data_IF_675857394640
#
_entry.id   IF_675857394640
#
_cell.length_a   1.000
_cell.length_b   1.000
_cell.length_c   1.000
_cell.angle_alpha   90.00
_cell.angle_beta   90.00
_cell.angle_gamma   90.00
#
_symmetry.space_group_name_H-M   'P 1'
#
loop_
_entity.id
_entity.type
_entity.pdbx_description
1 polymer ?
#
# COMPACT_ATOMS: atom_id res chain seq x y z
N UNK A 1 0.73 -6.84 -2.80
CA UNK A 1 1.76 -6.62 -1.49
C UNK A 1 1.12 -6.69 -0.24
N UNK A 2 -0.35 -7.43 -0.28
CA UNK A 2 -1.27 -7.39 1.26
C UNK A 2 -0.77 -9.18 1.85
N UNK A 3 -0.76 -10.16 0.77
CA UNK A 3 -0.54 -11.44 1.43
C UNK A 3 0.71 -11.48 1.87
N UNK A 4 2.06 -11.30 1.23
CA UNK A 4 3.26 -11.22 2.05
C UNK A 4 2.95 -10.26 3.55
N UNK A 5 2.61 -9.19 3.27
CA UNK A 5 2.54 -8.83 4.71
C UNK A 5 1.62 -9.37 5.51
N UNK A 6 0.58 -9.93 5.01
CA UNK A 6 -0.29 -10.53 6.28
C UNK A 6 -0.02 -11.70 6.87
N UNK A 7 1.00 -12.58 5.94
CA UNK A 7 1.66 -13.94 6.35
C UNK A 7 2.79 -14.13 6.53
N UNK A 8 3.79 -13.29 6.91
CA UNK A 8 5.10 -12.53 6.88
C UNK A 8 5.33 -11.76 8.14
N UNK A 9 3.94 -11.86 9.40
CA UNK A 9 3.93 -11.08 10.50
C UNK A 9 5.06 -10.97 11.64
N UNK A 10 5.69 -9.81 11.84
CA UNK A 10 6.70 -9.97 12.36
C UNK A 10 6.32 -9.66 14.15
N UNK A 11 4.88 -10.13 14.15
CA UNK A 11 4.63 -9.77 15.82
C UNK A 11 3.46 -8.53 16.31
N UNK A 12 3.11 -8.31 15.30
CA UNK A 12 1.81 -7.41 15.30
C UNK A 12 0.49 -8.09 16.06
N UNK A 13 0.06 -7.11 16.66
CA UNK A 13 -1.25 -8.04 17.04
C UNK A 13 -2.08 -6.55 16.86
N UNK A 14 -3.30 -6.62 16.20
CA UNK A 14 -4.48 -5.56 15.61
C UNK A 14 -5.54 -6.25 17.33
N UNK A 15 -5.22 -4.57 17.79
CA UNK A 15 -6.69 -5.00 18.93
C UNK A 15 -8.02 -5.22 18.71
N UNK A 16 -8.73 -6.19 19.40
CA UNK A 16 -9.98 -6.65 19.46
C UNK A 16 -10.09 -7.65 18.22
N UNK A 17 -8.47 -7.93 17.56
CA UNK A 17 -8.45 -9.37 16.42
C UNK A 17 -7.91 -10.19 17.45
N UNK A 18 -8.81 -11.65 17.87
CA UNK A 18 -7.73 -12.40 18.30
C UNK A 18 -7.71 -13.75 17.44
N UNK A 19 -6.66 -13.71 17.69
CA UNK A 19 -6.57 -15.24 16.26
C UNK A 19 -5.54 -16.45 16.86
N UNK A 20 -5.79 -17.61 16.91
CA UNK A 20 -4.54 -18.44 17.47
C UNK A 20 -2.84 -18.59 16.96
N UNK A 21 -3.31 -17.96 15.68
CA UNK A 21 -1.99 -17.83 14.91
C UNK A 21 -1.84 -16.39 14.70
N UNK A 22 -0.71 -15.68 14.68
CA UNK A 22 -0.62 -14.28 15.07
C UNK A 22 -0.80 -13.26 13.36
N UNK A 23 -1.50 -13.24 12.55
CA UNK A 23 -1.60 -12.58 11.02
C UNK A 23 -2.00 -11.07 11.51
N UNK A 24 -1.64 -10.69 10.63
CA UNK A 24 -1.76 -9.12 10.18
C UNK A 24 -3.33 -9.66 9.55
N UNK A 25 -4.86 -8.89 10.19
CA UNK A 25 -5.71 -8.71 9.29
C UNK A 25 -5.29 -8.16 7.59
N UNK A 26 -6.18 -8.93 6.48
CA UNK A 26 -5.58 -8.60 5.32
C UNK A 26 -6.33 -7.27 5.41
N UNK A 27 -7.60 -6.91 5.50
CA UNK A 27 -7.93 -5.50 5.39
C UNK A 27 -7.02 -4.45 6.20
N UNK A 28 -6.33 -4.45 7.20
CA UNK A 28 -5.26 -3.55 7.47
C UNK A 28 -3.87 -3.87 6.57
N UNK A 29 -3.26 -4.83 6.16
CA UNK A 29 -2.58 -5.04 5.15
C UNK A 29 -2.67 -4.42 4.22
N UNK A 30 -3.94 -4.38 3.55
CA UNK A 30 -3.95 -3.59 2.57
C UNK A 30 -4.71 -2.06 2.40
N UNK A 31 -4.77 -1.39 3.40
CA UNK A 31 -5.08 -0.12 4.25
C UNK A 31 -3.39 0.56 4.12
N UNK A 32 -2.71 -0.41 4.95
CA UNK A 32 -1.38 0.40 5.19
C UNK A 32 -0.63 0.54 4.20
N UNK A 33 -1.18 -0.20 2.95
CA UNK A 33 -0.32 -0.28 1.49
C UNK A 33 -0.93 0.37 0.53
N UNK A 34 -2.34 0.81 0.66
CA UNK A 34 -2.81 1.93 -0.19
C UNK A 34 -2.25 2.91 -0.75
N UNK A 35 -1.79 3.82 0.16
CA UNK A 35 -0.97 5.35 -0.19
C UNK A 35 0.07 4.75 -1.25
N UNK A 36 1.07 4.09 -0.94
CA UNK A 36 2.25 3.75 -1.64
C UNK A 36 1.87 3.40 -3.05
N UNK A 37 1.17 2.40 -3.14
CA UNK A 37 0.33 1.78 -4.67
C UNK A 37 -0.90 2.92 -5.45
N UNK A 38 -1.44 3.81 -4.79
CA UNK A 38 -1.94 4.74 -5.50
C UNK A 38 -1.63 5.82 -6.00
N UNK A 39 -0.08 5.95 -5.42
CA UNK A 39 0.97 6.78 -6.00
C UNK A 39 1.66 5.39 -7.33
N UNK A 40 1.72 4.90 -6.86
CA UNK A 40 2.66 4.29 -7.95
C UNK A 40 1.51 4.41 -9.46
N UNK A 41 0.45 4.00 -9.29
CA UNK A 41 -0.98 3.55 -10.18
C UNK A 41 -1.21 4.54 -10.52
N UNK A 42 -1.20 5.99 -10.35
CA UNK A 42 -2.00 7.03 -9.97
C UNK A 42 -1.97 7.38 -12.02
N UNK A 43 -0.61 7.58 -12.53
CA UNK A 43 0.19 7.75 -14.20
C UNK A 43 -1.39 7.14 -15.20
N UNK A 44 -1.79 5.61 -14.45
CA UNK A 44 -2.07 4.95 -15.37
C UNK A 44 -3.43 5.64 -15.84
N UNK A 45 -4.42 6.10 -14.68
CA UNK A 45 -5.61 6.98 -14.72
C UNK A 45 -5.33 8.47 -13.34
N UNK A 46 -5.03 9.32 -13.50
CA UNK A 46 -5.27 10.11 -13.09
C UNK A 46 -6.27 11.20 -12.74
N UNK A 47 -7.47 10.83 -13.77
CA UNK A 47 -8.96 10.97 -13.26
C UNK A 47 -9.62 10.10 -12.56
N UNK A 48 -9.14 9.15 -12.48
CA UNK A 48 -10.00 8.25 -11.52
C UNK A 48 -8.84 8.18 -10.26
N UNK A 49 -8.20 8.63 -10.20
CA UNK A 49 -7.15 8.61 -8.19
C UNK A 49 -8.23 10.11 -7.79
N UNK A 50 -8.37 11.13 -9.02
CA UNK A 50 -9.16 12.52 -8.39
C UNK A 50 -10.09 12.14 -8.20
N UNK A 51 -10.82 11.56 -8.74
CA UNK A 51 -12.37 11.53 -8.32
C UNK A 51 -12.38 10.25 -7.12
N UNK A 52 -11.69 9.44 -7.29
CA UNK A 52 -11.30 8.63 -5.40
C UNK A 52 -11.00 9.91 -4.09
N UNK A 53 -10.01 10.93 -4.97
CA UNK A 53 -9.89 11.29 -3.67
C UNK A 53 -10.64 12.68 -3.19
N UNK A 54 -11.71 13.14 -4.32
CA UNK A 54 -12.94 13.75 -4.16
C UNK A 54 -14.19 13.27 -2.77
N UNK A 55 -14.36 11.80 -3.65
CA UNK A 55 -15.17 10.74 -2.70
C UNK A 55 -14.38 11.32 -1.12
N UNK A 56 -12.84 11.11 -0.64
CA UNK A 56 -12.62 11.75 1.01
C UNK A 56 -12.95 13.38 1.14
N UNK A 57 -13.47 14.05 0.03
CA UNK A 57 -13.85 15.31 0.38
C UNK A 57 -13.01 16.74 0.23
N UNK A 58 -11.32 15.90 -0.64
CA UNK A 58 -10.61 16.73 -1.14
C UNK A 58 -11.72 17.88 -2.42
N UNK A 59 -11.18 19.32 -2.16
CA UNK A 59 -11.80 19.98 -3.46
C UNK A 59 -10.34 19.62 -4.52
N UNK A 60 -10.65 18.94 -5.17
CA UNK A 60 -9.86 18.81 -6.88
C UNK A 60 -9.75 19.97 -8.07
N UNK A 61 -10.69 20.65 -7.53
CA UNK A 61 -10.96 21.83 -8.65
C UNK A 61 -9.61 22.47 -9.44
N UNK A 62 -8.45 22.31 -8.48
CA UNK A 62 -7.41 22.72 -8.77
C UNK A 62 -6.28 22.36 -8.82
N UNK A 63 -6.15 20.79 -8.93
CA UNK A 63 -5.49 20.27 -8.54
C UNK A 63 -5.25 19.83 -9.88
N UNK A 64 -3.93 19.62 -9.91
CA UNK A 64 -3.09 18.92 -11.93
C UNK A 64 -3.39 17.51 -12.02
N UNK A 65 -3.26 16.96 -13.00
CA UNK A 65 -3.39 15.51 -13.35
C UNK A 65 -2.14 14.85 -12.48
N UNK A 66 -1.15 15.42 -12.48
CA UNK A 66 -0.18 14.73 -12.16
C UNK A 66 0.73 14.82 -10.99
N UNK A 67 -0.53 15.16 -9.59
CA UNK A 67 -0.65 15.24 -8.53
C UNK A 67 -1.58 14.39 -8.12
N UNK A 68 -2.56 13.50 -9.12
CA UNK A 68 -3.57 12.84 -8.38
C UNK A 68 -3.06 11.75 -7.06
N UNK A 69 -1.76 10.98 -8.02
CA UNK A 69 -1.39 10.01 -6.34
C UNK A 69 -1.12 10.64 -5.18
N UNK A 70 -0.51 11.78 -5.39
CA UNK A 70 -0.06 12.24 -3.63
C UNK A 70 -1.78 13.09 -3.11
N UNK A 71 -2.12 13.18 -3.69
CA UNK A 71 -3.47 13.90 -3.60
C UNK A 71 -4.25 12.40 -2.59
N UNK A 72 -4.33 11.61 -3.48
CA UNK A 72 -5.14 10.83 -2.98
C UNK A 72 -4.89 9.82 -1.89
N UNK A 73 -3.64 9.74 -2.27
CA UNK A 73 -2.47 9.25 -0.72
C UNK A 73 -2.40 9.76 0.28
N UNK A 74 -2.36 11.01 0.14
CA UNK A 74 -2.22 11.92 1.40
C UNK A 74 -3.65 11.90 2.29
N UNK A 75 -4.91 11.93 1.07
CA UNK A 75 -6.62 11.84 1.49
C UNK A 75 -6.60 10.59 2.26
N UNK A 76 -6.28 8.92 1.93
CA UNK A 76 -6.04 8.13 2.27
C UNK A 76 -5.29 7.84 3.73
N UNK A 77 -4.16 8.22 4.07
CA UNK A 77 -3.54 8.48 5.18
C UNK A 77 -4.50 9.46 6.42
N UNK A 78 -4.77 10.65 5.33
CA UNK A 78 -5.61 11.39 6.39
C UNK A 78 -6.91 10.66 7.06
N UNK A 79 -7.52 10.01 5.95
CA UNK A 79 -8.80 9.27 6.78
C UNK A 79 -8.40 8.24 7.69
N UNK A 80 -7.14 7.11 7.36
CA UNK A 80 -6.39 6.17 8.52
C UNK A 80 -6.29 7.11 9.83
N UNK A 81 -5.38 8.00 9.97
CA UNK A 81 -5.05 8.58 10.89
C UNK A 81 -6.74 9.49 11.87
N UNK A 82 -7.79 9.80 11.32
CA UNK A 82 -8.92 10.07 11.58
C UNK A 82 -9.49 8.73 12.46
N UNK A 83 -9.35 7.54 11.90
CA UNK A 83 -10.16 6.37 12.58
C UNK A 83 -9.15 5.65 13.74
N UNK A 84 -7.69 6.73 13.86
CA UNK A 84 -7.67 6.32 15.51
C UNK A 84 -6.82 4.94 14.79
N UNK A 85 -6.03 4.20 16.14
CA UNK A 85 -5.78 3.14 16.20
C UNK A 85 -4.84 2.25 14.88
N UNK A 86 -5.16 3.14 13.51
CA UNK A 86 -4.77 2.35 12.80
C UNK A 86 -3.35 2.28 12.34
N UNK A 87 -2.51 1.61 12.08
CA UNK A 87 -0.44 1.43 11.95
C UNK A 87 -0.37 2.33 10.95
N UNK A 88 0.51 3.02 11.17
CA UNK A 88 0.89 4.00 9.94
C UNK A 88 2.05 3.16 9.37
N UNK A 89 1.61 3.23 7.55
CA UNK A 89 2.71 2.05 7.02
C UNK A 89 3.41 0.71 7.64
N UNK A 90 3.95 0.27 7.01
CA UNK A 90 4.47 -0.44 7.24
C UNK A 90 5.54 -1.00 8.51
N UNK A 91 5.84 -0.22 8.71
CA UNK A 91 6.51 -0.01 10.16
C UNK A 91 6.09 0.15 11.27
N UNK A 92 4.25 1.06 11.40
CA UNK A 92 3.58 0.80 12.50
C UNK A 92 2.95 -0.70 12.65
N UNK A 93 3.28 -1.96 11.86
CA UNK A 93 3.13 -2.94 11.64
C UNK A 93 4.43 -4.27 12.39
N UNK A 94 5.02 -3.00 12.53
CA UNK A 94 6.72 -3.69 13.04
C UNK A 94 7.58 -4.13 11.88
N UNK A 95 7.08 -3.62 10.71
CA UNK A 95 8.27 -4.21 9.78
C UNK A 95 9.45 -3.65 9.65
N UNK A 96 10.82 -4.01 9.22
CA UNK A 96 11.67 -2.85 9.15
C UNK A 96 12.13 -3.09 7.83
N UNK A 97 13.28 -2.39 7.27
CA UNK A 97 14.23 -2.27 5.77
C UNK A 97 14.43 -3.21 5.58
N UNK A 98 14.77 -4.71 6.18
CA UNK A 98 15.62 -5.80 6.19
C UNK A 98 14.53 -6.52 5.88
N UNK A 99 13.43 -6.42 6.18
CA UNK A 99 12.08 -7.51 6.00
C UNK A 99 11.52 -7.08 4.26
N UNK A 100 12.25 -6.06 3.96
CA UNK A 100 11.83 -5.91 2.40
C UNK A 100 12.11 -7.08 1.63
N UNK A 101 12.68 -7.58 1.53
CA UNK A 101 13.22 -8.93 0.11
C UNK A 101 12.85 -9.63 0.20
N UNK A 102 12.16 -9.94 1.65
CA UNK A 102 11.34 -11.50 1.90
C UNK A 102 9.65 -10.75 1.92
N UNK A 103 9.08 -9.57 1.64
CA UNK A 103 7.99 -9.10 1.27
C UNK A 103 8.46 -8.83 -0.01
N UNK A 104 9.10 -8.84 -0.81
CA UNK A 104 9.16 -8.71 -2.74
C UNK A 104 8.82 -10.30 -3.44
N UNK A 105 9.96 -11.09 -2.65
CA UNK A 105 9.99 -12.50 -3.19
C UNK A 105 8.42 -13.39 -2.20
N UNK A 106 7.74 -12.59 -1.62
CA UNK A 106 6.28 -13.09 -1.11
C UNK A 106 5.17 -12.72 -2.44
N UNK A 107 5.60 -11.67 -2.95
CA UNK A 107 4.90 -10.93 -3.74
C UNK A 107 5.00 -11.66 -5.10
N UNK A 108 5.87 -12.16 -5.70
CA UNK A 108 6.15 -13.03 -6.69
C UNK A 108 5.48 -14.14 -7.55
N UNK A 109 4.97 -14.50 -6.62
CA UNK A 109 3.97 -15.90 -6.75
C UNK A 109 2.72 -15.27 -7.24
N UNK A 110 2.35 -14.07 -6.74
CA UNK A 110 1.15 -13.44 -7.16
C UNK A 110 0.61 -13.38 -8.64
N UNK A 111 1.30 -13.90 -9.50
CA UNK A 111 1.30 -13.70 -10.61
C UNK A 111 0.52 -12.78 -11.68
N UNK A 112 -1.00 -13.81 -11.01
CA UNK A 112 -1.88 -13.43 -11.72
C UNK A 112 -2.60 -11.93 -12.17
N UNK A 113 -2.42 -11.31 -10.11
CA UNK A 113 -2.77 -10.12 -9.83
C UNK A 113 -1.68 -8.87 -10.17
N UNK A 114 -0.06 -9.62 -9.97
CA UNK A 114 0.89 -8.55 -10.90
C UNK A 114 0.64 -8.34 -12.45
N UNK A 115 0.30 -9.53 -13.44
CA UNK A 115 0.27 -9.18 -15.03
C UNK A 115 -0.84 -8.01 -14.86
N UNK A 116 -1.67 -7.87 -13.96
CA UNK A 116 -2.68 -6.53 -14.27
C UNK A 116 -2.77 -5.17 -13.71
N UNK A 117 -1.65 -5.35 -12.42
CA UNK A 117 -0.87 -3.94 -11.79
C UNK A 117 -0.80 -3.17 -13.04
N UNK A 118 -1.60 -1.47 -13.29
CA UNK A 118 -0.87 -0.82 -13.88
C UNK A 118 0.55 0.10 -13.76
N UNK A 119 1.25 -0.21 -15.03
CA UNK A 119 2.74 0.43 -14.46
C UNK A 119 3.50 -0.47 -13.78
N UNK A 120 3.62 -1.74 -13.60
CA UNK A 120 4.54 -2.63 -13.04
C UNK A 120 5.33 -3.30 -14.61
N UNK A 121 6.14 -3.41 -14.48
CA UNK A 121 7.33 -3.90 -15.52
C UNK A 121 7.01 -5.34 -15.42
N UNK A 122 7.07 -6.54 -16.66
CA UNK A 122 6.49 -7.32 -17.15
C UNK A 122 8.05 -8.28 -17.34
N UNK A 123 9.69 -7.39 -17.14
CA UNK A 123 10.25 -7.99 -17.15
C UNK A 123 10.80 -8.25 -15.14
N UNK A 124 10.84 -9.79 -14.72
CA UNK A 124 11.06 -9.77 -13.53
C UNK A 124 12.36 -9.14 -12.82
N UNK A 125 13.72 -9.10 -13.08
CA UNK A 125 14.34 -8.32 -12.32
C UNK A 125 13.37 -6.84 -11.72
N UNK A 126 12.84 -5.94 -13.44
CA UNK A 126 12.64 -4.63 -12.39
C UNK A 126 11.35 -4.80 -12.31
N UNK A 127 10.23 -5.63 -12.09
CA UNK A 127 9.25 -6.27 -11.34
C UNK A 127 9.76 -5.86 -9.71
N UNK A 128 10.49 -6.86 -9.92
CA UNK A 128 11.46 -6.82 -8.33
C UNK A 128 12.05 -5.98 -7.78
N UNK A 129 12.77 -4.86 -8.45
CA UNK A 129 12.69 -3.30 -8.44
C UNK A 129 11.85 -2.69 -8.03
N UNK A 130 11.09 -2.59 -8.97
CA UNK A 130 9.65 -1.66 -8.62
C UNK A 130 9.10 -1.71 -7.06
N UNK A 131 8.58 -3.43 -6.74
CA UNK A 131 8.10 -3.79 -5.72
C UNK A 131 8.81 -3.47 -4.46
N UNK A 132 9.86 -3.35 -5.13
CA UNK A 132 11.01 -3.12 -3.66
C UNK A 132 10.66 -1.33 -3.43
N UNK A 133 10.57 -0.50 -4.41
CA UNK A 133 10.40 0.57 -4.25
C UNK A 133 8.92 1.00 -3.72
N UNK A 134 8.12 -0.08 -4.00
CA UNK A 134 6.38 0.37 -3.66
C UNK A 134 6.57 0.12 -2.06
N UNK A 135 7.70 -1.49 -1.32
CA UNK A 135 7.42 -1.43 0.06
C UNK A 135 8.09 -0.35 0.61
N UNK A 136 9.37 0.04 0.26
CA UNK A 136 9.98 1.54 0.83
C UNK A 136 9.38 2.43 1.13
N UNK A 137 8.09 3.15 0.09
CA UNK A 137 7.29 4.29 0.37
C UNK A 137 6.14 3.78 0.95
N UNK A 138 5.77 2.17 1.39
CA UNK A 138 5.26 2.05 2.40
C UNK A 138 5.46 1.98 3.60
N UNK A 139 6.67 1.88 3.75
CA UNK A 139 7.28 2.11 4.63
C UNK A 139 6.40 2.54 6.09
N UNK A 140 6.14 4.16 5.90
CA UNK A 140 5.37 5.06 6.39
C UNK A 140 4.86 5.70 5.87
N UNK A 141 3.68 6.78 6.56
CA UNK A 141 2.94 7.17 5.91
C UNK A 141 1.74 8.75 6.66
#
# INVERSE_FOLDING_TARGET
MSYPISGQNPGYKHNGYEVPSPIIPHGVSVAVSAPAVFRFTAASNPDRHLAAAEAFGVDISRVKRESAGEVLAAAITEFLADLGDQPSGLAGLGFRSEHIDGLVEGTIPQARVLMLAPGLAKELQQEKDQLRKLFEDAMTH
#
